data_IF_576986211479
#
_entry.id   IF_576986211479
#
_cell.length_a   1.000
_cell.length_b   1.000
_cell.length_c   1.000
_cell.angle_alpha   90.00
_cell.angle_beta   90.00
_cell.angle_gamma   90.00
#
_symmetry.space_group_name_H-M   'P 1'
#
loop_
_entity.id
_entity.type
_entity.pdbx_description
1 polymer ?
#
# COMPACT_ATOMS: atom_id res chain seq x y z
N UNK A 1 -91.08 17.25 57.30
CA UNK A 1 -89.27 17.98 57.26
C UNK A 1 -88.46 17.14 57.07
N UNK A 2 -88.10 16.65 55.93
CA UNK A 2 -87.40 15.65 55.05
C UNK A 2 -86.96 15.45 53.81
N UNK A 3 -86.98 16.33 53.32
CA UNK A 3 -86.85 16.84 51.46
C UNK A 3 -85.78 17.62 51.14
N UNK A 4 -85.01 18.52 52.26
CA UNK A 4 -83.95 18.94 51.24
C UNK A 4 -82.45 18.71 51.76
N UNK A 5 -82.19 17.06 52.35
CA UNK A 5 -80.86 16.70 52.18
C UNK A 5 -80.73 15.81 50.92
N UNK A 6 -81.48 15.37 50.42
CA UNK A 6 -81.73 14.47 49.34
C UNK A 6 -80.85 14.92 47.74
N UNK A 7 -81.02 16.33 47.87
CA UNK A 7 -80.24 17.00 46.44
C UNK A 7 -78.58 17.41 46.71
N UNK A 8 -78.63 17.53 48.51
CA UNK A 8 -77.36 18.23 48.44
C UNK A 8 -76.01 16.50 48.34
N UNK A 9 -77.05 15.52 49.13
CA UNK A 9 -76.07 14.40 48.50
C UNK A 9 -75.69 13.78 46.58
N UNK A 10 -76.66 14.46 46.19
CA UNK A 10 -76.57 13.89 44.51
C UNK A 10 -75.68 15.15 44.11
N UNK A 11 -75.67 16.41 44.76
CA UNK A 11 -74.56 16.91 44.22
C UNK A 11 -73.56 17.19 44.40
N UNK A 12 -73.19 16.54 46.18
CA UNK A 12 -71.91 16.02 46.42
C UNK A 12 -70.83 14.74 45.62
N UNK A 13 -71.87 13.90 45.03
CA UNK A 13 -71.31 12.61 44.42
C UNK A 13 -71.46 13.04 43.07
N UNK A 14 -72.05 13.85 42.46
CA UNK A 14 -71.66 14.54 41.02
C UNK A 14 -70.25 15.20 41.13
N UNK A 15 -70.01 15.57 42.28
CA UNK A 15 -68.79 16.52 42.16
C UNK A 15 -67.93 15.51 42.31
N UNK A 16 -67.71 14.29 42.77
CA UNK A 16 -66.72 12.95 43.08
C UNK A 16 -66.88 12.59 41.82
N UNK A 17 -67.39 12.64 40.49
CA UNK A 17 -67.32 11.94 39.32
C UNK A 17 -66.45 12.87 38.51
N UNK A 18 -66.45 14.26 38.78
CA UNK A 18 -65.69 15.11 37.67
C UNK A 18 -64.36 15.37 38.22
N UNK A 19 -63.92 14.74 39.73
CA UNK A 19 -62.61 15.02 39.37
C UNK A 19 -61.21 13.77 39.40
N UNK A 20 -61.52 12.72 38.21
CA UNK A 20 -61.18 11.89 37.91
C UNK A 20 -60.98 11.72 35.88
N UNK A 21 -61.12 13.00 35.59
CA UNK A 21 -60.52 12.88 34.31
C UNK A 21 -59.13 13.88 34.39
N UNK A 22 -57.91 13.56 35.24
CA UNK A 22 -56.60 13.76 34.83
C UNK A 22 -56.16 12.99 33.50
N UNK A 23 -56.68 13.96 32.54
CA UNK A 23 -55.67 13.67 31.31
C UNK A 23 -54.38 13.57 31.72
N UNK A 24 -53.60 12.63 31.60
CA UNK A 24 -52.33 12.00 31.79
C UNK A 24 -52.07 12.80 30.34
N UNK A 25 -51.75 13.66 29.78
CA UNK A 25 -50.73 13.91 28.49
C UNK A 25 -49.82 13.15 28.14
N UNK A 26 -49.87 11.98 27.84
CA UNK A 26 -48.63 11.35 27.34
C UNK A 26 -47.84 12.09 26.25
N UNK A 27 -46.99 13.07 27.10
CA UNK A 27 -45.74 12.84 26.56
C UNK A 27 -45.17 12.59 25.53
N UNK A 28 -45.57 12.14 24.15
CA UNK A 28 -45.16 11.70 23.14
C UNK A 28 -43.67 11.78 23.21
N UNK A 29 -42.83 11.11 23.24
CA UNK A 29 -41.43 10.88 23.71
C UNK A 29 -41.02 11.32 22.56
N UNK A 30 -40.23 12.23 22.64
CA UNK A 30 -39.79 12.61 21.02
C UNK A 30 -38.46 11.67 20.87
N UNK A 31 -38.47 11.59 19.64
CA UNK A 31 -37.60 10.57 18.74
C UNK A 31 -36.63 11.20 18.41
N UNK A 32 -35.34 11.04 18.59
CA UNK A 32 -33.97 11.36 18.08
C UNK A 32 -33.35 10.88 16.64
N UNK A 33 -33.65 10.85 15.98
CA UNK A 33 -33.22 10.27 14.71
C UNK A 33 -31.59 10.31 14.37
N UNK A 34 -30.85 9.53 14.29
CA UNK A 34 -29.48 9.71 13.91
C UNK A 34 -29.07 9.41 12.63
N UNK A 35 -28.96 10.33 11.86
CA UNK A 35 -29.25 9.67 10.18
C UNK A 35 -27.27 10.35 9.64
N UNK A 36 -26.55 9.17 9.31
CA UNK A 36 -25.25 9.60 8.57
C UNK A 36 -25.37 8.94 7.54
N UNK A 37 -23.90 9.12 6.39
CA UNK A 37 -23.77 8.41 5.50
C UNK A 37 -22.26 7.71 6.18
N UNK A 38 -21.49 6.83 5.27
CA UNK A 38 -20.32 6.46 5.78
C UNK A 38 -19.74 6.58 4.20
N UNK A 39 -18.65 7.22 4.11
CA UNK A 39 -17.68 7.90 3.03
C UNK A 39 -16.58 6.50 3.22
N UNK A 40 -16.25 6.04 1.88
CA UNK A 40 -15.18 5.38 2.06
C UNK A 40 -14.28 5.78 0.97
N UNK A 41 -13.15 7.17 1.89
CA UNK A 41 -12.56 7.93 1.62
C UNK A 41 -11.15 7.02 1.52
N UNK A 42 -10.62 6.23 1.48
CA UNK A 42 -9.38 5.12 1.38
C UNK A 42 -8.99 5.84 -0.30
N UNK A 43 -7.38 5.89 0.28
CA UNK A 43 -6.86 5.95 -1.33
C UNK A 43 -6.77 4.58 -1.74
N UNK A 44 -7.09 5.32 -2.82
CA UNK A 44 -7.08 4.26 -4.22
C UNK A 44 -6.10 4.42 -5.31
N UNK A 45 -5.15 2.99 -4.71
CA UNK A 45 -4.17 2.72 -5.95
C UNK A 45 -4.03 1.99 -7.50
N UNK A 46 -3.59 2.17 -8.24
CA UNK A 46 -3.54 1.64 -9.31
C UNK A 46 -2.07 1.13 -9.49
N UNK A 47 -2.28 -0.16 -9.61
CA UNK A 47 -1.05 -1.02 -9.85
C UNK A 47 -0.91 -1.66 -11.18
N UNK A 48 0.55 -1.78 -11.64
CA UNK A 48 1.14 -2.81 -12.60
C UNK A 48 2.38 -3.16 -12.30
N UNK A 49 2.36 -4.47 -13.14
CA UNK A 49 3.89 -4.84 -13.49
C UNK A 49 4.04 -4.82 -14.81
N UNK A 50 5.04 -4.00 -14.69
CA UNK A 50 5.82 -2.99 -15.58
C UNK A 50 6.88 -3.55 -16.92
N UNK A 51 7.24 -4.74 -16.45
CA UNK A 51 7.88 -5.46 -17.66
C UNK A 51 7.33 -6.95 -17.87
N UNK A 52 7.13 -7.03 -19.22
CA UNK A 52 6.76 -8.52 -19.81
C UNK A 52 7.29 -9.29 -19.39
N UNK A 53 6.69 -10.64 -19.60
CA UNK A 53 8.04 -12.21 -19.46
C UNK A 53 9.19 -11.67 -19.90
N UNK A 54 10.39 -12.68 -19.49
CA UNK A 54 11.94 -12.48 -20.06
C UNK A 54 12.11 -13.74 -20.86
N UNK A 55 12.44 -13.57 -22.12
CA UNK A 55 13.28 -14.89 -22.32
C UNK A 55 14.83 -14.63 -22.98
N UNK A 56 15.15 -15.62 -21.45
CA UNK A 56 16.97 -15.60 -21.73
C UNK A 56 17.68 -16.45 -21.86
N UNK A 57 18.02 -16.52 -23.27
CA UNK A 57 19.56 -17.56 -23.50
C UNK A 57 20.23 -17.77 -22.99
N UNK A 58 21.40 -18.98 -22.37
CA UNK A 58 22.53 -18.45 -21.85
C UNK A 58 23.31 -19.73 -22.38
N UNK A 59 24.19 -19.78 -22.53
CA UNK A 59 25.59 -20.80 -23.10
C UNK A 59 26.60 -20.90 -22.22
N UNK A 60 26.25 -22.39 -21.98
CA UNK A 60 27.06 -22.88 -20.93
C UNK A 60 28.80 -22.53 -21.15
N UNK A 61 29.41 -22.26 -22.41
CA UNK A 61 30.64 -21.75 -22.88
C UNK A 61 30.83 -20.14 -22.21
N UNK A 62 29.93 -19.77 -21.99
CA UNK A 62 30.04 -18.27 -20.81
C UNK A 62 29.47 -18.45 -19.43
N UNK A 63 29.76 -19.47 -18.88
CA UNK A 63 29.38 -19.87 -17.58
C UNK A 63 30.69 -20.35 -17.32
N UNK A 64 30.71 -18.97 -15.62
CA UNK A 64 32.43 -19.70 -14.50
C UNK A 64 31.69 -20.92 -13.86
N UNK A 65 32.30 -22.20 -14.19
CA UNK A 65 32.12 -23.06 -12.69
C UNK A 65 32.50 -23.01 -11.59
N UNK A 66 32.00 -23.03 -10.57
CA UNK A 66 31.84 -23.01 -9.27
C UNK A 66 31.75 -24.39 -8.66
N UNK A 67 32.78 -25.41 -8.18
CA UNK A 67 32.20 -26.76 -7.68
C UNK A 67 31.69 -27.15 -8.59
N UNK A 68 29.69 -27.96 -8.32
CA UNK A 68 29.11 -28.82 -8.82
C UNK A 68 27.92 -27.47 -9.99
N UNK A 69 28.25 -26.32 -9.70
CA UNK A 69 27.22 -25.53 -10.28
C UNK A 69 27.93 -24.51 -11.66
N UNK A 70 27.45 -24.49 -12.53
CA UNK A 70 27.40 -22.99 -13.55
C UNK A 70 26.67 -22.06 -13.16
N UNK A 71 27.48 -21.13 -13.20
CA UNK A 71 26.97 -19.55 -13.24
C UNK A 71 27.36 -18.50 -14.20
N UNK A 72 26.18 -18.02 -14.35
CA UNK A 72 25.66 -17.52 -15.80
C UNK A 72 25.42 -16.01 -15.12
N UNK A 73 26.33 -14.82 -15.07
CA UNK A 73 26.05 -13.36 -14.79
C UNK A 73 25.17 -12.93 -16.27
N UNK A 74 24.16 -12.67 -15.77
CA UNK A 74 23.22 -12.01 -16.27
C UNK A 74 22.63 -10.54 -16.64
N UNK A 75 24.06 -9.39 -15.99
CA UNK A 75 23.97 -8.32 -15.60
C UNK A 75 23.48 -7.41 -17.04
N UNK A 76 24.21 -7.84 -17.91
CA UNK A 76 24.31 -7.76 -19.31
C UNK A 76 22.69 -7.70 -19.90
N UNK A 77 21.36 -7.92 -18.88
CA UNK A 77 20.04 -8.16 -19.44
C UNK A 77 19.44 -6.81 -18.93
N UNK A 78 20.27 -5.85 -18.29
CA UNK A 78 19.95 -4.27 -17.57
C UNK A 78 19.09 -4.42 -16.50
N UNK A 79 18.20 -2.99 -16.36
CA UNK A 79 17.79 -2.77 -14.99
C UNK A 79 16.19 -3.31 -15.70
N UNK A 80 15.34 -4.11 -14.74
CA UNK A 80 13.74 -4.22 -14.98
C UNK A 80 13.32 -3.69 -14.54
N UNK A 81 12.17 -2.61 -14.68
CA UNK A 81 10.93 -2.35 -13.32
C UNK A 81 9.69 -3.08 -13.39
N UNK A 82 9.56 -3.45 -12.28
CA UNK A 82 8.74 -4.84 -11.62
C UNK A 82 7.31 -4.87 -11.52
N UNK A 83 7.24 -3.50 -10.15
CA UNK A 83 5.88 -3.27 -9.70
C UNK A 83 6.16 -1.36 -9.92
N UNK A 84 5.09 -1.24 -10.60
CA UNK A 84 4.55 0.45 -10.50
C UNK A 84 3.36 0.42 -9.74
N UNK A 85 3.50 1.36 -9.06
CA UNK A 85 2.07 2.09 -8.74
C UNK A 85 1.77 3.29 -8.30
N UNK A 86 0.64 3.86 -8.65
CA UNK A 86 0.05 5.47 -8.06
C UNK A 86 -0.87 5.43 -7.61
N UNK A 87 -1.03 6.70 -6.87
CA UNK A 87 -2.81 7.07 -6.27
C UNK A 87 -3.48 7.48 -7.80
N UNK A 88 -4.60 6.67 -7.57
CA UNK A 88 -5.45 7.76 -8.96
C UNK A 88 -5.99 8.57 -8.91
N UNK A 89 -6.09 9.19 -7.69
CA UNK A 89 -6.04 11.05 -7.35
C UNK A 89 -5.47 11.09 -6.02
N UNK A 90 -5.58 12.91 -5.79
CA UNK A 90 -5.09 13.09 -4.14
C UNK A 90 -5.92 12.17 -3.39
N UNK A 91 -4.80 11.98 -2.41
CA UNK A 91 -5.67 11.52 -0.97
C UNK A 91 -5.65 12.94 0.01
N UNK A 92 -6.57 13.08 0.77
CA UNK A 92 -6.72 14.42 1.10
C UNK A 92 -5.92 14.19 2.85
N UNK A 93 -5.21 13.14 2.80
CA UNK A 93 -4.65 13.04 3.93
C UNK A 93 -3.97 11.69 4.19
N UNK A 94 -2.90 11.41 4.72
CA UNK A 94 -2.15 10.16 4.87
C UNK A 94 -3.19 9.12 5.78
N UNK A 95 -2.77 7.92 6.22
CA UNK A 95 -3.81 6.96 7.13
C UNK A 95 -3.96 5.78 6.58
N UNK A 96 -4.65 4.92 6.84
CA UNK A 96 -5.10 3.74 6.67
C UNK A 96 -5.34 4.07 5.09
N UNK A 97 -4.79 2.89 4.37
CA UNK A 97 -4.73 2.49 2.57
C UNK A 97 -3.92 3.33 1.93
N UNK A 98 -2.83 4.67 3.21
CA UNK A 98 -2.60 5.35 1.92
C UNK A 98 -0.89 4.49 1.18
N UNK A 99 -0.10 4.13 2.61
CA UNK A 99 0.81 3.05 2.34
C UNK A 99 0.82 1.51 2.53
N UNK A 100 0.64 1.03 1.48
CA UNK A 100 0.22 -0.41 0.63
C UNK A 100 1.50 -1.03 1.42
N UNK A 101 0.83 -2.49 1.84
CA UNK A 101 2.42 -3.49 2.36
C UNK A 101 3.07 -3.97 1.28
N UNK A 102 3.52 -4.24 0.64
CA UNK A 102 4.30 -5.34 -0.65
C UNK A 102 4.86 -6.73 -0.12
N UNK A 103 4.65 -7.90 -0.57
CA UNK A 103 5.03 -9.20 -0.47
C UNK A 103 5.39 -9.65 -1.41
N UNK A 104 6.74 -9.90 -1.66
CA UNK A 104 7.74 -10.38 -2.76
C UNK A 104 7.75 -12.10 -2.46
N UNK A 105 7.76 -12.67 -3.26
CA UNK A 105 7.13 -14.00 -3.04
C UNK A 105 7.54 -15.28 -4.91
N UNK A 106 7.85 -16.27 -4.70
CA UNK A 106 7.81 -16.98 -5.91
C UNK A 106 7.26 -18.42 -5.49
N UNK A 107 6.32 -18.73 -6.02
CA UNK A 107 5.23 -19.89 -6.12
C UNK A 107 4.57 -19.30 -4.81
N UNK A 108 4.43 -18.69 -4.20
CA UNK A 108 3.72 -18.43 -3.00
C UNK A 108 4.79 -18.57 -1.76
N UNK A 109 5.84 -18.86 -2.05
CA UNK A 109 7.04 -18.46 -0.97
C UNK A 109 7.36 -17.66 -0.80
N UNK A 110 7.94 -16.74 0.35
CA UNK A 110 9.00 -15.70 0.14
C UNK A 110 10.00 -15.51 -0.21
N UNK A 111 10.75 -14.80 -0.65
CA UNK A 111 12.40 -14.47 -1.15
C UNK A 111 13.03 -14.98 -0.35
N UNK A 112 14.21 -15.96 -0.49
CA UNK A 112 15.19 -16.28 0.37
C UNK A 112 16.10 -14.86 0.24
N UNK A 113 15.87 -14.21 1.05
CA UNK A 113 17.04 -12.77 0.96
C UNK A 113 18.53 -12.99 1.27
N UNK A 114 19.53 -12.96 0.90
CA UNK A 114 20.97 -13.03 0.66
C UNK A 114 21.64 -11.88 1.89
N UNK A 115 22.62 -12.05 2.65
CA UNK A 115 23.51 -11.93 3.74
C UNK A 115 22.61 -11.01 4.87
N UNK A 116 21.10 -11.84 5.24
CA UNK A 116 20.26 -10.91 5.90
C UNK A 116 19.77 -9.83 5.91
N UNK A 117 19.51 -9.81 4.58
CA UNK A 117 18.84 -8.84 4.15
C UNK A 117 16.75 -8.98 4.50
N UNK A 118 16.46 -7.80 4.31
CA UNK A 118 14.72 -8.20 4.51
C UNK A 118 14.02 -7.04 3.57
N UNK A 119 13.04 -7.88 2.97
CA UNK A 119 12.05 -7.41 2.13
C UNK A 119 11.62 -5.74 1.71
N UNK A 120 11.61 -5.37 3.52
CA UNK A 120 11.06 -4.16 3.15
C UNK A 120 12.29 -3.26 3.10
N UNK A 121 13.67 -3.65 3.08
CA UNK A 121 14.72 -2.42 2.54
C UNK A 121 14.12 -1.86 1.25
N UNK A 122 15.24 -1.17 1.13
CA UNK A 122 15.08 0.03 0.12
C UNK A 122 15.60 -0.69 -0.89
N UNK A 123 16.39 -1.29 -0.84
CA UNK A 123 17.58 -2.03 -1.66
C UNK A 123 17.78 -4.09 -0.96
N UNK A 124 17.49 -4.82 -1.72
CA UNK A 124 18.31 -6.29 -0.92
C UNK A 124 18.43 -7.00 -2.06
N UNK A 125 19.00 -8.06 -1.90
CA UNK A 125 20.07 -9.06 -2.70
C UNK A 125 18.87 -10.20 -2.55
N UNK A 126 18.42 -11.04 -3.57
CA UNK A 126 17.33 -12.71 -2.96
C UNK A 126 17.71 -13.09 -4.23
N UNK A 127 16.98 -14.37 -3.64
CA UNK A 127 16.88 -15.14 -4.91
C UNK A 127 15.44 -16.18 -5.03
N UNK A 128 15.56 -16.57 -5.97
CA UNK A 128 14.49 -17.58 -6.13
C UNK A 128 14.31 -19.03 -6.79
N UNK A 129 13.83 -19.76 -6.62
CA UNK A 129 14.13 -21.08 -7.49
C UNK A 129 13.99 -20.92 -8.96
N UNK A 130 14.52 -21.72 -9.62
CA UNK A 130 14.66 -22.40 -10.56
C UNK A 130 14.20 -23.69 -11.09
N UNK A 131 13.27 -23.60 -11.78
CA UNK A 131 13.08 -24.98 -12.43
C UNK A 131 12.76 -25.40 -13.55
N UNK A 132 13.45 -26.46 -13.92
CA UNK A 132 13.19 -27.23 -15.07
C UNK A 132 11.75 -27.45 -15.64
N UNK A 133 12.27 -26.79 -16.68
CA UNK A 133 10.48 -26.62 -17.99
C UNK A 133 9.74 -27.80 -18.18
N UNK A 134 10.58 -28.95 -18.13
CA UNK A 134 10.49 -30.27 -18.90
C UNK A 134 9.59 -31.01 -17.60
N UNK A 135 10.10 -30.73 -16.58
CA UNK A 135 9.70 -31.98 -15.10
C UNK A 135 9.22 -31.06 -13.98
N UNK A 136 9.48 -30.08 -14.17
CA UNK A 136 8.52 -29.52 -13.34
C UNK A 136 9.52 -29.47 -11.58
N UNK A 137 11.14 -30.08 -11.76
CA UNK A 137 11.75 -29.70 -10.53
C UNK A 137 12.74 -28.77 -9.76
N UNK A 138 12.86 -28.55 -9.06
CA UNK A 138 14.01 -27.61 -9.10
C UNK A 138 15.16 -27.78 -9.33
N UNK A 139 15.81 -26.98 -10.22
CA UNK A 139 16.89 -27.02 -10.80
C UNK A 139 18.18 -25.94 -10.72
N UNK A 140 17.94 -24.90 -9.64
CA UNK A 140 18.68 -24.26 -9.64
C UNK A 140 18.35 -22.84 -8.89
N UNK A 141 18.88 -21.50 -9.20
CA UNK A 141 18.85 -20.73 -8.38
C UNK A 141 18.65 -18.99 -9.54
N UNK A 142 17.81 -18.44 -9.53
CA UNK A 142 17.95 -17.00 -9.99
C UNK A 142 18.06 -15.90 -8.87
N UNK A 143 19.24 -15.51 -8.92
CA UNK A 143 19.69 -14.00 -7.80
C UNK A 143 19.61 -12.58 -8.83
N UNK A 144 19.10 -12.03 -7.88
CA UNK A 144 18.96 -10.54 -8.52
C UNK A 144 18.74 -9.54 -7.28
N UNK A 145 18.86 -8.35 -7.41
CA UNK A 145 18.62 -7.03 -6.76
C UNK A 145 17.67 -6.23 -7.07
N UNK A 146 16.79 -6.42 -5.83
CA UNK A 146 15.28 -5.62 -5.69
C UNK A 146 15.76 -3.98 -5.23
N UNK A 147 15.47 -3.05 -5.83
CA UNK A 147 15.26 -1.87 -5.09
C UNK A 147 13.54 -1.38 -5.56
N UNK A 148 13.48 -0.53 -4.43
CA UNK A 148 12.09 -0.12 -4.18
C UNK A 148 12.29 1.23 -3.41
N UNK A 149 10.76 1.81 -3.73
CA UNK A 149 11.09 3.36 -3.33
C UNK A 149 9.72 3.64 -3.54
N UNK A 150 9.28 4.34 -2.46
CA UNK A 150 7.78 5.02 -2.59
C UNK A 150 8.35 6.49 -1.98
N UNK A 151 7.35 7.30 -2.98
CA UNK A 151 7.30 8.78 -3.11
C UNK A 151 6.21 9.47 -3.09
N UNK A 152 6.09 10.61 -1.98
CA UNK A 152 5.36 11.58 -2.15
C UNK A 152 5.32 13.18 -2.03
N UNK A 153 4.65 14.03 -2.92
CA UNK A 153 4.15 15.35 -3.24
C UNK A 153 3.55 15.90 -2.58
N UNK A 154 3.51 16.62 -1.37
CA UNK A 154 2.54 17.04 -0.74
C UNK A 154 2.06 18.47 -1.25
N UNK A 155 0.76 19.20 -1.44
CA UNK A 155 0.30 20.19 -1.65
C UNK A 155 0.51 21.06 -0.46
N UNK A 156 -0.37 21.13 0.47
CA UNK A 156 -0.90 21.82 1.73
C UNK A 156 0.14 21.09 2.84
N UNK A 157 0.68 21.94 3.83
CA UNK A 157 0.72 21.80 4.87
C UNK A 157 0.74 22.52 6.21
N UNK A 158 0.58 22.10 7.22
CA UNK A 158 -0.36 22.91 8.60
C UNK A 158 1.18 23.41 9.14
N UNK A 159 0.54 24.36 10.32
CA UNK A 159 2.05 25.01 11.20
C UNK A 159 2.57 24.07 11.52
N UNK A 160 4.10 24.06 11.99
CA UNK A 160 4.74 22.97 12.49
C UNK A 160 5.53 22.38 11.75
N UNK A 161 5.02 21.99 10.13
CA UNK A 161 5.65 21.44 9.53
C UNK A 161 6.01 21.92 8.41
N UNK A 162 7.46 22.06 7.88
CA UNK A 162 8.24 22.12 6.89
C UNK A 162 8.42 21.39 6.05
N UNK A 163 8.27 21.30 5.26
CA UNK A 163 8.62 19.61 3.66
C UNK A 163 8.83 20.70 2.85
N UNK A 164 10.14 20.51 2.17
CA UNK A 164 10.57 21.38 1.20
C UNK A 164 9.26 20.70 -0.21
N UNK A 165 9.37 21.65 -1.18
CA UNK A 165 8.80 21.61 -2.49
C UNK A 165 9.62 20.17 -3.06
N UNK A 166 8.51 19.35 -3.50
CA UNK A 166 8.90 18.46 -4.19
C UNK A 166 8.53 17.22 -4.19
N UNK A 167 9.13 16.25 -4.72
CA UNK A 167 8.91 14.69 -4.06
C UNK A 167 10.13 13.69 -2.79
N UNK A 168 9.22 14.12 -2.07
CA UNK A 168 10.21 13.15 -0.50
C UNK A 168 9.76 11.81 -0.89
N UNK A 169 10.48 11.11 -0.58
CA UNK A 169 10.56 9.47 0.14
C UNK A 169 9.70 9.20 1.18
N UNK A 170 9.15 8.20 0.80
CA UNK A 170 8.67 7.67 2.43
C UNK A 170 9.42 6.87 2.82
N UNK A 171 9.43 6.94 4.33
CA UNK A 171 9.75 5.73 5.22
C UNK A 171 9.31 5.12 6.20
N UNK A 172 8.67 4.04 5.87
CA UNK A 172 7.37 3.11 6.86
C UNK A 172 7.34 1.16 6.33
N UNK A 173 6.09 1.03 6.38
CA UNK A 173 5.97 -0.75 6.08
C UNK A 173 5.79 -0.62 4.86
N UNK A 174 5.79 -0.07 3.63
CA UNK A 174 6.35 -0.31 2.47
C UNK A 174 7.38 -0.61 2.03
N UNK A 175 8.40 0.76 2.32
CA UNK A 175 9.99 0.42 2.62
C UNK A 175 10.46 0.73 3.49
N UNK A 176 11.30 0.46 4.18
CA UNK A 176 12.15 0.52 5.70
C UNK A 176 13.32 1.32 5.26
N UNK A 177 14.34 1.65 5.92
CA UNK A 177 15.50 2.26 5.33
C UNK A 177 15.95 3.10 4.66
N UNK A 178 15.00 3.96 4.65
CA UNK A 178 15.13 4.63 2.88
C UNK A 178 16.21 5.68 3.39
N UNK A 179 17.05 5.13 1.76
CA UNK A 179 18.69 6.41 2.04
C UNK A 179 18.34 7.02 0.54
N UNK A 180 17.53 8.33 0.48
CA UNK A 180 17.81 8.98 -0.43
C UNK A 180 18.88 9.29 -1.87
N UNK A 181 20.30 9.68 -1.32
CA UNK A 181 21.53 8.91 -1.79
C UNK A 181 21.49 7.61 -2.51
N UNK A 182 21.20 6.58 -2.47
CA UNK A 182 20.81 5.13 -2.80
C UNK A 182 20.37 4.77 -3.76
N UNK A 183 19.04 5.85 -3.79
CA UNK A 183 18.18 5.53 -5.08
C UNK A 183 18.89 5.84 -6.29
N UNK A 184 18.48 4.83 -7.23
CA UNK A 184 18.90 5.05 -8.72
C UNK A 184 18.38 6.24 -9.36
N UNK A 185 18.56 6.70 -10.44
CA UNK A 185 18.12 7.66 -11.31
C UNK A 185 16.92 6.81 -11.64
N UNK A 186 17.38 5.67 -11.94
CA UNK A 186 15.96 4.90 -13.04
C UNK A 186 14.72 4.76 -11.76
N UNK A 187 15.07 4.44 -10.57
CA UNK A 187 13.61 4.13 -9.58
C UNK A 187 13.20 5.94 -9.10
N UNK A 188 13.87 7.09 -9.46
CA UNK A 188 13.76 8.66 -9.05
C UNK A 188 12.83 9.19 -10.29
N UNK A 189 13.07 8.47 -11.54
CA UNK A 189 12.55 9.16 -12.74
C UNK A 189 11.06 8.40 -12.68
N UNK A 190 11.05 7.21 -12.91
CA UNK A 190 9.98 6.28 -12.29
C UNK A 190 9.09 6.97 -11.49
N UNK A 191 9.02 7.15 -10.31
CA UNK A 191 8.72 7.40 -9.21
C UNK A 191 7.85 8.92 -9.31
N UNK A 192 9.27 10.10 -10.24
CA UNK A 192 8.54 11.62 -11.04
C UNK A 192 7.34 10.96 -11.83
N UNK A 193 7.20 10.25 -12.77
CA UNK A 193 6.12 10.18 -13.98
C UNK A 193 5.24 9.38 -13.22
N UNK A 194 5.36 8.81 -12.80
CA UNK A 194 3.89 8.16 -11.79
C UNK A 194 3.24 8.72 -10.95
N UNK A 195 4.31 10.21 -10.16
CA UNK A 195 3.14 10.91 -9.53
C UNK A 195 2.81 11.77 -10.24
N UNK A 196 3.16 12.37 -11.77
CA UNK A 196 2.27 13.19 -12.51
C UNK A 196 0.95 12.48 -13.02
N UNK A 197 0.81 11.32 -13.08
CA UNK A 197 -0.55 9.90 -13.23
C UNK A 197 -1.24 10.54 -12.16
N UNK A 198 -0.97 10.89 -11.12
CA UNK A 198 -2.41 11.56 -9.49
C UNK A 198 -3.06 12.27 -10.18
N UNK A 199 -4.01 11.66 -10.29
CA UNK A 199 -5.60 13.25 -10.80
C UNK A 199 -5.55 14.07 -9.71
N UNK A 200 -5.54 15.42 -10.13
CA UNK A 200 -5.18 16.46 -9.42
C UNK A 200 -3.81 17.04 -8.97
N UNK A 201 -2.80 16.28 -9.81
CA UNK A 201 -1.58 16.99 -9.38
C UNK A 201 -1.54 18.34 -10.15
N UNK A 202 -1.00 18.87 -9.59
CA UNK A 202 -0.71 20.30 -9.71
C UNK A 202 -0.41 21.74 -8.69
N UNK A 203 -0.30 22.44 -8.71
CA UNK A 203 -0.36 23.96 -7.92
C UNK A 203 -0.03 23.62 -6.54
N UNK A 204 0.90 24.06 -6.25
CA UNK A 204 1.95 23.51 -4.74
C UNK A 204 2.67 22.13 -4.95
N UNK A 205 2.37 21.17 -5.77
CA UNK A 205 3.15 19.87 -6.08
C UNK A 205 4.26 19.95 -7.04
N UNK A 206 5.22 19.31 -6.93
CA UNK A 206 6.20 18.98 -7.78
C UNK A 206 6.69 17.51 -7.32
N UNK A 207 6.75 17.19 -8.93
CA UNK A 207 7.52 15.54 -8.83
C UNK A 207 9.26 15.60 -9.01
N UNK A 208 9.73 16.51 -9.05
CA UNK A 208 11.51 16.92 -8.84
C UNK A 208 11.85 16.05 -7.21
N UNK A 209 12.47 15.33 -7.66
CA UNK A 209 12.96 14.44 -6.15
C UNK A 209 13.96 15.65 -5.02
N UNK A 210 13.74 15.77 -3.81
CA UNK A 210 14.14 17.07 -2.98
C UNK A 210 15.14 15.86 -2.14
N UNK A 211 15.14 15.17 -2.10
CA UNK A 211 16.39 13.99 -1.30
C UNK A 211 16.15 14.61 0.10
N UNK A 212 14.85 13.96 0.42
CA UNK A 212 13.79 14.16 1.88
C UNK A 212 13.39 12.95 2.28
N UNK A 213 13.14 12.39 3.38
CA UNK A 213 12.74 11.13 3.67
C UNK A 213 11.36 11.56 4.89
N UNK A 214 10.41 11.02 4.87
CA UNK A 214 8.79 11.64 5.31
C UNK A 214 8.88 10.55 6.11
N UNK A 215 8.57 9.83 7.64
CA UNK A 215 7.58 9.20 7.94
C UNK A 215 6.48 9.03 7.73
N UNK A 216 5.78 7.66 7.63
CA UNK A 216 4.17 7.46 7.87
C UNK A 216 3.98 8.06 8.89
N UNK A 217 4.28 7.79 10.17
CA UNK A 217 3.37 9.10 11.00
C UNK A 217 3.28 10.47 11.08
N UNK A 218 4.20 11.22 10.20
CA UNK A 218 3.93 12.46 9.24
C UNK A 218 2.91 12.39 8.37
N UNK A 219 2.89 11.35 7.94
CA UNK A 219 1.24 11.30 6.75
C UNK A 219 -0.15 11.00 7.05
N UNK A 220 0.22 10.43 8.09
CA UNK A 220 -1.01 10.19 9.24
C UNK A 220 -1.65 10.97 10.39
N UNK A 221 -0.58 11.54 10.65
CA UNK A 221 -1.16 12.74 11.99
C UNK A 221 -2.16 14.27 11.23
N UNK A 222 -2.19 13.88 10.18
CA UNK A 222 -3.22 14.94 9.72
C UNK A 222 -2.28 16.40 8.97
N UNK A 223 -1.35 16.86 9.53
CA UNK A 223 -0.40 17.79 9.54
C UNK A 223 0.02 17.92 7.58
N UNK A 224 -0.27 16.72 7.15
CA UNK A 224 -0.09 17.35 6.05
C UNK A 224 -1.28 16.74 5.07
N UNK A 225 -1.70 17.54 3.76
CA UNK A 225 -3.33 17.35 3.18
C UNK A 225 -2.69 17.29 1.66
N UNK A 226 -3.57 16.65 1.15
CA UNK A 226 -3.98 16.43 -0.29
C UNK A 226 -2.72 16.10 -1.11
N UNK A 227 -2.07 14.72 -0.69
CA UNK A 227 -0.97 13.85 -1.55
C UNK A 227 -1.09 13.17 -2.88
N UNK A 228 -0.36 13.69 -3.27
CA UNK A 228 0.33 12.49 -4.46
C UNK A 228 1.17 11.22 -3.55
N UNK A 229 0.65 10.08 -4.48
CA UNK A 229 1.74 8.79 -3.98
C UNK A 229 2.33 8.06 -5.15
N UNK A 230 3.46 7.79 -5.06
CA UNK A 230 4.07 6.70 -6.60
C UNK A 230 4.63 5.76 -5.70
N UNK A 231 4.87 4.67 -6.14
CA UNK A 231 5.62 3.29 -6.24
C UNK A 231 6.41 3.09 -6.99
N UNK A 232 7.58 2.73 -6.75
CA UNK A 232 8.32 1.57 -8.01
C UNK A 232 9.13 0.79 -7.29
N UNK A 233 9.20 -0.54 -7.88
CA UNK A 233 10.29 -1.15 -7.70
C UNK A 233 10.94 -1.89 -9.43
N UNK A 234 12.19 -2.05 -9.20
CA UNK A 234 13.42 -2.56 -10.41
C UNK A 234 14.15 -3.90 -9.82
N UNK A 235 14.04 -4.38 -10.58
CA UNK A 235 14.71 -5.93 -10.63
C UNK A 235 15.99 -5.45 -11.19
N UNK A 236 17.75 -6.26 -10.87
CA UNK A 236 18.56 -5.65 -11.35
C UNK A 236 19.55 -6.73 -10.88
N UNK A 237 20.91 -6.50 -11.79
CA UNK A 237 22.11 -7.66 -10.49
C UNK A 237 21.90 -8.93 -10.98
N UNK A 238 21.24 -9.85 -12.29
CA UNK A 238 21.04 -10.75 -12.52
C UNK A 238 22.03 -11.96 -12.42
N UNK A 239 22.09 -13.00 -11.49
CA UNK A 239 22.74 -14.06 -11.38
C UNK A 239 22.01 -15.33 -12.02
N UNK A 240 22.17 -16.53 -12.65
CA UNK A 240 21.56 -17.55 -12.53
C UNK A 240 22.33 -18.73 -12.47
N UNK A 241 22.49 -19.57 -11.12
CA UNK A 241 22.78 -20.55 -10.96
C UNK A 241 22.34 -21.72 -11.12
N UNK A 242 23.12 -23.13 -11.82
CA UNK A 242 22.41 -24.18 -12.41
C UNK A 242 23.42 -25.27 -12.20
N UNK A 243 23.00 -26.58 -11.56
CA UNK A 243 24.06 -27.40 -11.92
C UNK A 243 25.02 -27.64 -12.82
N UNK A 244 26.04 -28.52 -12.66
CA UNK A 244 27.07 -28.69 -13.80
C UNK A 244 26.61 -29.87 -14.40
N UNK A 245 26.28 -30.77 -13.44
CA UNK A 245 25.78 -32.05 -13.91
C UNK A 245 24.03 -32.24 -14.34
N UNK A 246 23.54 -32.02 -15.32
CA UNK A 246 22.13 -32.47 -15.69
C UNK A 246 21.42 -31.09 -15.70
N UNK A 247 22.46 -30.39 -16.23
CA UNK A 247 21.85 -29.07 -16.51
C UNK A 247 20.17 -29.49 -17.40
N UNK A 248 19.54 -28.24 -16.74
CA UNK A 248 18.31 -28.32 -18.06
C UNK A 248 18.43 -27.58 -18.95
N UNK A 249 18.03 -27.86 -19.96
CA UNK A 249 17.81 -27.63 -21.57
C UNK A 249 17.00 -26.20 -21.34
N UNK A 250 15.76 -26.22 -20.82
CA UNK A 250 14.91 -25.37 -20.34
C UNK A 250 14.48 -25.31 -18.79
N UNK A 251 14.61 -23.71 -18.59
CA UNK A 251 14.44 -23.05 -17.23
C UNK A 251 13.51 -22.25 -17.35
N UNK A 252 12.72 -21.79 -15.73
CA UNK A 252 12.06 -21.36 -15.57
C UNK A 252 11.93 -20.61 -14.08
N UNK A 253 11.74 -19.14 -13.78
CA UNK A 253 11.71 -18.59 -12.54
C UNK A 253 10.35 -17.72 -12.34
N UNK A 254 10.00 -17.63 -11.57
CA UNK A 254 8.70 -17.08 -11.17
C UNK A 254 9.13 -16.04 -10.36
N UNK A 255 8.80 -14.75 -10.60
CA UNK A 255 8.67 -13.80 -9.21
C UNK A 255 7.42 -13.22 -8.97
N UNK A 256 6.40 -12.87 -7.99
CA UNK A 256 5.64 -12.48 -7.91
C UNK A 256 5.35 -11.57 -6.58
N UNK A 257 4.26 -10.60 -6.65
CA UNK A 257 4.38 -9.56 -5.87
C UNK A 257 3.03 -9.76 -5.45
N UNK A 258 2.41 -9.85 -4.14
CA UNK A 258 0.92 -9.19 -3.71
C UNK A 258 0.63 -8.41 -2.64
N UNK A 259 0.53 -6.56 -3.09
CA UNK A 259 -0.09 -5.54 -2.38
C UNK A 259 -1.20 -6.10 -1.89
N UNK A 260 -0.99 -5.18 -0.55
CA UNK A 260 -2.19 -5.22 0.30
C UNK A 260 -2.44 -3.49 0.70
N UNK A 261 -3.68 -3.22 0.69
CA UNK A 261 -4.19 -1.87 0.81
C UNK A 261 -4.80 -2.11 2.02
N UNK A 262 -4.89 -1.66 3.41
CA UNK A 262 -5.87 -1.76 4.13
C UNK A 262 -6.05 -0.36 4.96
#
# INVERSE_FOLDING_TARGET
>A
MIKKNKKLSVLAILALFCSCFSCAEILDGGEIQFNGFITDEAPKWTWRIASTDQFWGVDIADARRSGNEFIFDLNNKGVLPFLEGHLFELAERGGPGFTPFILFSSNGIPFETIEGGDTSSQKFRASVPVYNSDNGNVSGKLYFTLEQAMGVSVAHQNEGITLPAGMSLVSGESVSNVLPAQLSSEAKSRLSSLLLMNLGFGNGMSAASNNQVINQSVLSDGRVTNLAAAYTSLLSDFELRLPAEGTPPHWLARINVTVIVQ
#
